data_IF_096769090046
#
_entry.id   IF_096769090046
#
_cell.length_a   1.000
_cell.length_b   1.000
_cell.length_c   1.000
_cell.angle_alpha   90.00
_cell.angle_beta   90.00
_cell.angle_gamma   90.00
#
_symmetry.space_group_name_H-M   'P 1'
#
loop_
_entity.id
_entity.type
_entity.pdbx_description
1 polymer ?
#
# COMPACT_ATOMS: atom_id res chain seq x y z
N UNK A 1 24.95 5.68 -16.75
CA UNK A 1 24.48 6.12 -16.07
C UNK A 1 25.24 7.05 -15.34
N UNK A 2 24.52 7.69 -14.45
CA UNK A 2 25.70 8.72 -13.19
C UNK A 2 24.78 8.98 -11.91
N UNK A 3 25.41 8.43 -10.72
CA UNK A 3 25.31 8.02 -9.38
C UNK A 3 25.79 9.61 -8.92
N UNK A 4 24.59 10.49 -7.83
CA UNK A 4 24.94 11.52 -7.34
C UNK A 4 24.57 11.20 -5.64
N UNK A 5 25.52 11.42 -4.80
CA UNK A 5 25.61 11.30 -3.55
C UNK A 5 25.12 12.36 -2.88
N UNK A 6 24.05 13.18 -2.56
CA UNK A 6 23.67 14.46 -1.68
C UNK A 6 23.98 14.14 -0.42
N UNK A 7 25.05 15.05 0.44
CA UNK A 7 25.50 15.27 1.91
C UNK A 7 25.12 16.67 2.26
N UNK A 8 24.59 16.86 3.47
CA UNK A 8 24.49 18.28 3.95
C UNK A 8 26.18 18.79 4.42
N UNK A 9 26.34 19.87 4.12
CA UNK A 9 27.66 20.25 4.20
C UNK A 9 28.03 20.67 5.73
N UNK A 10 27.45 20.45 6.81
CA UNK A 10 27.36 20.25 8.07
C UNK A 10 28.17 18.76 8.43
N UNK A 11 28.42 17.96 7.45
CA UNK A 11 28.29 16.30 7.71
C UNK A 11 29.97 16.55 7.10
N UNK A 12 30.79 16.93 7.96
CA UNK A 12 32.18 17.12 7.15
C UNK A 12 32.99 16.00 7.08
N UNK A 13 32.79 15.25 8.09
CA UNK A 13 33.35 14.05 8.41
C UNK A 13 33.02 12.75 8.00
N UNK A 14 31.25 12.54 7.27
CA UNK A 14 31.10 11.96 6.50
C UNK A 14 31.11 11.76 4.81
N UNK A 15 31.22 13.70 4.86
CA UNK A 15 31.74 13.76 3.28
C UNK A 15 33.28 13.03 2.78
N UNK A 16 34.38 13.32 4.16
CA UNK A 16 35.50 12.93 4.06
C UNK A 16 35.61 11.67 3.35
N UNK A 17 35.13 10.71 4.66
CA UNK A 17 34.95 9.40 4.91
C UNK A 17 34.61 8.83 3.38
N UNK A 18 33.19 9.14 2.46
CA UNK A 18 33.01 9.13 1.21
C UNK A 18 34.15 9.48 0.00
N UNK A 19 34.34 10.55 0.12
CA UNK A 19 35.43 10.96 -0.94
C UNK A 19 36.79 9.86 -0.78
N UNK A 20 37.01 9.32 0.47
CA UNK A 20 37.82 8.34 0.66
C UNK A 20 37.41 6.83 0.29
N UNK A 21 36.55 6.86 0.45
CA UNK A 21 35.94 5.68 -0.21
C UNK A 21 35.99 5.41 -1.58
N UNK A 22 35.34 6.61 -2.29
CA UNK A 22 34.94 6.70 -3.26
C UNK A 22 36.35 6.64 -4.69
N UNK A 23 37.95 7.58 -3.86
CA UNK A 23 38.95 7.18 -4.34
C UNK A 23 39.88 5.55 -4.30
N UNK A 24 39.45 5.16 -3.26
CA UNK A 24 39.96 3.46 -3.11
C UNK A 24 39.11 2.60 -4.27
N UNK A 25 38.01 2.91 -4.39
CA UNK A 25 37.42 2.52 -5.71
C UNK A 25 37.93 2.82 -7.25
N UNK A 26 38.21 4.04 -7.32
CA UNK A 26 38.00 4.34 -8.84
C UNK A 26 37.08 4.91 -9.30
N UNK A 27 35.66 4.65 -8.89
CA UNK A 27 34.39 4.77 -9.78
C UNK A 27 34.52 6.00 -9.96
N UNK A 28 34.39 6.51 -11.45
CA UNK A 28 34.38 7.59 -12.41
C UNK A 28 32.74 8.06 -12.49
N UNK A 29 31.76 7.39 -12.10
CA UNK A 29 30.61 7.46 -12.71
C UNK A 29 29.63 7.92 -11.31
N UNK A 30 30.27 7.54 -10.38
CA UNK A 30 29.74 8.93 -8.82
C UNK A 30 30.73 9.55 -8.28
N UNK A 31 29.49 10.72 -7.88
CA UNK A 31 30.09 12.24 -7.64
C UNK A 31 29.04 12.10 -5.92
N UNK A 32 29.83 13.14 -5.33
CA UNK A 32 29.53 13.71 -4.04
C UNK A 32 29.38 14.77 -4.13
N UNK A 33 28.43 15.80 -3.42
CA UNK A 33 27.86 16.98 -3.37
C UNK A 33 27.32 17.81 -2.23
N UNK A 34 27.99 18.54 -1.94
CA UNK A 34 27.46 18.98 -0.70
C UNK A 34 25.96 20.06 -1.06
N UNK A 35 25.14 19.49 -0.18
CA UNK A 35 24.12 20.38 -0.26
C UNK A 35 23.78 21.33 0.71
N UNK A 36 23.30 22.79 0.75
CA UNK A 36 23.01 23.39 2.37
C UNK A 36 22.38 22.75 3.33
N UNK A 37 22.18 22.49 4.65
CA UNK A 37 22.00 21.99 5.62
C UNK A 37 20.80 23.21 6.16
N UNK A 38 19.65 23.03 5.14
CA UNK A 38 18.44 23.57 4.63
C UNK A 38 16.96 22.76 5.10
N UNK A 39 16.75 23.00 5.81
CA UNK A 39 15.20 21.88 6.48
C UNK A 39 14.13 22.30 5.36
N UNK A 40 13.13 22.08 4.58
CA UNK A 40 13.73 20.03 4.59
C UNK A 40 14.27 19.59 3.09
N UNK A 41 15.65 19.89 2.96
CA UNK A 41 16.77 20.25 1.49
C UNK A 41 16.88 18.08 1.63
N UNK A 42 16.45 17.57 2.29
CA UNK A 42 16.42 16.17 2.29
C UNK A 42 15.14 15.41 1.98
N UNK A 43 14.15 16.14 1.96
CA UNK A 43 13.23 15.52 0.99
C UNK A 43 13.37 15.32 -0.39
N UNK A 44 12.81 14.16 -0.86
CA UNK A 44 12.85 13.62 -2.12
C UNK A 44 13.23 14.75 -3.82
N UNK A 45 12.16 15.73 -3.67
CA UNK A 45 11.76 16.40 -4.65
C UNK A 45 12.71 17.70 -4.76
N UNK A 46 13.08 18.23 -2.97
CA UNK A 46 13.77 19.11 -3.21
C UNK A 46 15.29 18.89 -3.06
N UNK A 47 15.85 17.67 -2.82
CA UNK A 47 17.21 17.06 -2.83
C UNK A 47 17.41 17.46 -4.56
N UNK A 48 16.65 16.39 -5.71
CA UNK A 48 16.29 16.41 -6.78
C UNK A 48 16.57 17.72 -7.42
N UNK A 49 15.62 18.81 -7.01
CA UNK A 49 15.90 20.45 -7.25
C UNK A 49 17.57 20.98 -7.18
N UNK A 50 17.79 20.50 -5.89
CA UNK A 50 19.31 21.31 -5.57
C UNK A 50 20.27 20.83 -5.55
N UNK A 51 20.11 19.28 -6.51
CA UNK A 51 21.39 18.78 -7.50
C UNK A 51 21.18 18.86 -9.09
N UNK A 52 20.44 18.89 -9.56
CA UNK A 52 19.67 18.98 -11.05
C UNK A 52 19.40 20.05 -11.43
N UNK A 53 18.55 20.90 -10.54
CA UNK A 53 17.82 22.11 -10.77
C UNK A 53 16.76 21.60 -11.34
N UNK A 54 16.21 20.77 -12.33
CA UNK A 54 14.91 20.11 -12.71
C UNK A 54 13.63 19.84 -11.33
N UNK A 55 13.13 20.64 -11.58
CA UNK A 55 11.49 20.24 -10.60
C UNK A 55 10.88 18.84 -11.11
N UNK A 56 10.71 18.13 -10.48
CA UNK A 56 9.42 16.90 -10.20
C UNK A 56 7.82 17.54 -10.54
N UNK A 57 7.52 16.95 -12.17
CA UNK A 57 6.43 17.74 -12.39
C UNK A 57 4.94 17.54 -11.31
N UNK A 58 4.25 18.46 -11.11
CA UNK A 58 2.97 18.35 -10.30
C UNK A 58 2.37 16.85 -10.80
N UNK A 59 1.90 16.21 -9.69
CA UNK A 59 1.50 14.91 -9.54
C UNK A 59 2.59 13.56 -10.46
N UNK A 60 3.38 14.29 -10.85
CA UNK A 60 4.62 13.20 -11.89
C UNK A 60 5.73 12.79 -10.52
N UNK A 61 6.09 11.71 -10.80
CA UNK A 61 7.33 10.83 -10.05
C UNK A 61 8.62 11.27 -10.75
N UNK A 62 9.75 11.14 -9.50
CA UNK A 62 11.33 11.39 -9.72
C UNK A 62 11.37 10.67 -11.58
N UNK A 63 11.08 9.27 -11.62
CA UNK A 63 11.04 8.65 -12.76
C UNK A 63 10.57 9.58 -14.04
N UNK A 64 10.06 10.45 -14.27
CA UNK A 64 9.69 10.98 -15.25
C UNK A 64 10.72 12.07 -15.80
N UNK A 65 11.43 12.08 -14.88
CA UNK A 65 13.08 12.96 -15.02
C UNK A 65 13.42 12.21 -15.60
N UNK A 66 14.06 10.63 -15.25
CA UNK A 66 14.68 9.42 -15.45
C UNK A 66 15.19 9.54 -14.18
N UNK A 67 15.07 9.81 -13.28
CA UNK A 67 15.58 10.21 -11.77
C UNK A 67 15.04 9.19 -10.58
N UNK A 68 15.89 8.44 -9.91
CA UNK A 68 15.79 7.80 -8.61
C UNK A 68 15.99 8.15 -7.93
N UNK A 69 15.50 8.38 -6.29
CA UNK A 69 16.26 8.93 -5.33
C UNK A 69 15.93 7.80 -4.15
N UNK A 70 16.86 7.56 -3.40
CA UNK A 70 17.52 6.39 -2.40
C UNK A 70 17.68 7.16 -1.29
N UNK A 71 17.11 6.63 0.07
CA UNK A 71 18.33 6.63 1.27
C UNK A 71 19.48 5.82 1.43
N UNK A 72 20.61 6.65 1.71
CA UNK A 72 21.86 5.77 1.60
C UNK A 72 21.54 4.31 2.74
N UNK A 73 21.29 4.15 3.36
CA UNK A 73 20.38 2.81 4.54
C UNK A 73 19.99 2.34 3.21
N UNK A 74 19.27 2.72 2.13
CA UNK A 74 18.24 1.86 1.44
C UNK A 74 19.30 1.31 0.09
N UNK A 75 20.15 1.65 -0.02
CA UNK A 75 21.38 1.85 -0.85
C UNK A 75 22.17 0.44 -0.16
N UNK A 76 22.42 0.91 1.27
CA UNK A 76 23.52 -0.42 1.83
C UNK A 76 22.99 -1.93 1.87
N UNK A 77 21.52 -1.34 1.90
CA UNK A 77 20.42 -2.73 2.25
C UNK A 77 20.26 -3.82 1.03
N UNK A 78 20.93 -2.90 0.11
CA UNK A 78 20.08 -3.41 -1.57
C UNK A 78 21.82 -4.10 -1.90
N UNK A 79 22.84 -3.19 -1.66
CA UNK A 79 23.76 -3.51 -1.62
C UNK A 79 24.31 -5.00 -1.04
N UNK A 80 24.27 -5.14 0.42
CA UNK A 80 24.07 -6.36 1.20
C UNK A 80 23.47 -7.71 0.56
N UNK A 81 22.16 -7.26 -0.06
CA UNK A 81 20.88 -8.02 -0.33
C UNK A 81 21.80 -8.90 -1.79
N UNK A 82 22.29 -7.88 -2.34
CA UNK A 82 22.81 -8.51 -3.61
C UNK A 82 23.98 -8.99 -3.46
N UNK A 83 24.87 -8.47 -2.58
CA UNK A 83 26.38 -9.23 -2.81
C UNK A 83 26.60 -10.03 -1.59
N UNK A 84 25.84 -10.17 -0.81
CA UNK A 84 25.93 -11.02 0.66
C UNK A 84 24.92 -11.93 0.71
N UNK A 85 24.06 -11.82 0.10
CA UNK A 85 22.53 -12.35 0.17
C UNK A 85 21.66 -12.35 1.67
N UNK A 86 22.00 -11.07 2.15
CA UNK A 86 21.61 -10.64 3.65
C UNK A 86 20.15 -9.62 3.28
N UNK A 87 18.85 -10.49 3.86
CA UNK A 87 17.62 -9.70 3.79
C UNK A 87 18.44 -8.52 4.91
N UNK A 88 16.94 -7.45 4.26
CA UNK A 88 16.82 -6.31 5.63
C UNK A 88 15.98 -6.66 6.79
N UNK A 89 16.80 -7.28 7.87
CA UNK A 89 16.35 -7.70 9.15
C UNK A 89 17.20 -6.67 10.19
N UNK A 90 17.98 -5.79 10.07
CA UNK A 90 18.52 -4.96 10.57
C UNK A 90 18.73 -3.58 10.18
N UNK A 91 18.56 -2.23 10.61
CA UNK A 91 18.54 -1.35 10.54
C UNK A 91 19.18 -0.50 11.44
N UNK A 92 20.29 0.63 11.11
CA UNK A 92 20.88 1.67 11.95
C UNK A 92 19.45 2.86 12.14
N UNK A 93 19.14 2.49 13.47
CA UNK A 93 18.28 3.80 14.66
C UNK A 93 19.00 4.52 14.83
N UNK A 94 18.95 5.95 14.78
CA UNK A 94 18.90 6.97 15.98
C UNK A 94 18.48 7.30 17.27
N UNK A 95 19.06 7.26 18.19
CA UNK A 95 18.51 7.23 19.27
C UNK A 95 19.07 8.54 20.24
N UNK A 96 17.70 9.66 20.47
CA UNK A 96 18.42 11.19 20.70
C UNK A 96 17.51 12.05 21.41
N UNK A 97 17.61 13.13 21.90
CA UNK A 97 17.17 13.78 22.53
C UNK A 97 17.23 14.24 24.14
N UNK A 98 17.19 15.09 24.98
CA UNK A 98 17.06 15.36 26.35
C UNK A 98 16.64 14.31 27.30
N UNK A 99 15.79 13.65 26.67
CA UNK A 99 15.00 12.86 27.59
C UNK A 99 16.27 11.08 27.49
N UNK A 100 16.58 11.57 26.95
CA UNK A 100 18.06 10.03 27.06
C UNK A 100 19.15 10.35 27.56
N UNK A 101 19.99 9.56 27.98
CA UNK A 101 21.21 9.47 29.15
C UNK A 101 22.04 9.64 27.97
N UNK A 102 22.19 8.87 27.04
CA UNK A 102 23.61 8.64 26.48
C UNK A 102 23.01 8.21 24.51
N UNK A 103 22.53 9.28 23.93
CA UNK A 103 22.17 9.12 22.45
C UNK A 103 23.14 8.33 21.59
N UNK A 104 22.82 7.59 20.84
CA UNK A 104 23.83 6.57 20.20
C UNK A 104 22.62 6.23 18.64
N UNK A 105 23.75 6.24 17.83
CA UNK A 105 23.37 5.10 16.78
C UNK A 105 23.55 4.07 17.16
N UNK A 106 22.37 3.07 16.96
CA UNK A 106 22.05 1.61 16.84
C UNK A 106 21.91 0.80 15.63
N UNK A 107 22.60 -0.14 15.48
CA UNK A 107 22.00 -1.34 14.76
C UNK A 107 21.38 -2.46 15.34
N UNK A 108 20.25 -2.23 14.83
CA UNK A 108 18.56 -2.50 15.37
C UNK A 108 17.94 -3.61 14.62
N UNK A 109 17.69 -5.02 15.26
CA UNK A 109 16.74 -5.99 14.57
C UNK A 109 15.24 -5.28 14.46
N UNK A 110 14.74 -5.25 13.37
CA UNK A 110 13.30 -5.16 12.88
C UNK A 110 12.49 -6.12 14.10
N UNK A 111 11.41 -5.43 14.57
CA UNK A 111 10.62 -6.12 15.76
C UNK A 111 11.64 -5.65 16.89
N UNK A 112 12.55 -5.33 17.28
CA UNK A 112 13.11 -4.79 18.51
C UNK A 112 11.89 -3.96 19.17
N UNK A 113 11.45 -4.17 20.43
CA UNK A 113 11.32 -2.93 21.12
C UNK A 113 11.75 -1.80 21.60
N UNK A 114 11.01 -0.44 21.29
CA UNK A 114 11.75 0.97 21.46
C UNK A 114 12.52 0.83 23.15
N UNK A 115 11.98 0.40 23.98
CA UNK A 115 12.37 -0.01 25.39
C UNK A 115 13.80 -0.28 25.37
N UNK A 116 14.06 -1.21 24.54
CA UNK A 116 15.28 -2.15 24.64
C UNK A 116 16.27 -0.86 23.90
N UNK A 117 16.34 -0.15 23.14
CA UNK A 117 16.70 0.56 22.47
C UNK A 117 17.29 1.87 23.14
N UNK A 118 16.30 2.11 24.29
CA UNK A 118 16.54 3.39 25.14
C UNK A 118 17.70 3.04 26.34
N UNK A 119 16.93 1.81 26.90
CA UNK A 119 17.44 1.31 28.01
C UNK A 119 19.26 0.82 27.51
N UNK A 120 19.45 0.52 26.31
CA UNK A 120 21.18 -0.02 25.45
C UNK A 120 21.55 1.88 25.59
N UNK A 121 20.70 3.17 25.66
CA UNK A 121 21.06 4.23 25.84
C UNK A 121 21.41 4.91 27.26
N UNK A 122 21.56 4.06 28.24
CA UNK A 122 22.03 4.76 29.55
C UNK A 122 20.05 4.45 29.90
N UNK A 123 18.98 4.66 29.27
CA UNK A 123 17.76 4.79 29.89
C UNK A 123 17.44 6.14 29.43
N UNK A 124 15.69 6.72 30.09
CA UNK A 124 15.40 7.67 30.64
C UNK A 124 16.27 8.66 31.55
N UNK A 125 15.89 9.61 30.91
CA UNK A 125 16.07 10.92 32.17
C UNK A 125 15.41 11.41 32.96
N UNK A 126 15.21 12.51 34.07
CA UNK A 126 14.09 13.17 34.04
C UNK A 126 12.95 13.84 33.33
N UNK A 127 13.89 14.71 32.69
CA UNK A 127 13.55 15.40 31.61
C UNK A 127 12.68 15.00 30.30
N UNK A 128 12.08 13.40 30.29
CA UNK A 128 11.46 13.23 29.10
C UNK A 128 9.96 13.16 29.44
N UNK A 129 9.80 13.89 27.89
CA UNK A 129 8.15 14.59 27.80
C UNK A 129 7.14 13.90 26.61
N UNK A 130 8.17 13.30 26.00
CA UNK A 130 7.73 13.17 24.90
C UNK A 130 8.65 11.52 24.39
N UNK A 131 7.78 10.52 23.13
CA UNK A 131 8.72 10.05 22.35
C UNK A 131 8.13 9.51 21.34
N UNK A 132 8.98 10.15 20.01
CA UNK A 132 8.57 10.29 18.78
C UNK A 132 9.36 9.77 17.84
N UNK A 133 8.99 8.93 16.71
CA UNK A 133 9.11 7.85 15.75
C UNK A 133 9.83 9.09 14.84
N UNK A 134 11.36 9.49 14.81
CA UNK A 134 11.30 10.57 13.34
C UNK A 134 11.79 11.80 14.07
N UNK A 135 11.98 12.65 12.67
CA UNK A 135 12.59 14.00 13.82
C UNK A 135 11.41 14.93 14.65
N UNK A 136 11.83 15.94 14.69
CA UNK A 136 11.02 16.84 15.57
C UNK A 136 9.92 17.46 14.74
N UNK A 137 9.81 17.66 13.52
CA UNK A 137 8.82 18.21 12.57
C UNK A 137 8.25 17.62 12.08
N UNK A 138 8.60 16.25 11.58
CA UNK A 138 7.90 15.19 10.98
C UNK A 138 7.26 13.66 11.73
N UNK A 139 8.44 14.10 12.83
CA UNK A 139 7.94 12.57 13.56
C UNK A 139 6.67 12.74 14.18
N UNK A 140 6.53 11.22 14.57
CA UNK A 140 4.85 10.65 15.08
C UNK A 140 5.37 10.53 16.65
N UNK A 141 4.34 10.95 17.56
CA UNK A 141 4.18 10.73 18.78
C UNK A 141 3.93 9.20 18.95
N UNK A 142 5.01 8.70 19.81
CA UNK A 142 4.61 7.14 20.16
C UNK A 142 3.27 7.20 21.74
N UNK A 143 2.99 6.68 21.52
CA UNK A 143 1.86 6.13 22.74
C UNK A 143 2.53 5.64 23.75
N UNK A 144 3.37 4.62 23.90
CA UNK A 144 4.03 3.52 24.28
C UNK A 144 5.49 3.59 23.62
N UNK A 145 6.33 3.18 24.72
CA UNK A 145 7.93 2.61 24.20
C UNK A 145 7.89 1.20 23.73
N UNK A 146 6.68 -0.01 24.35
CA UNK A 146 6.41 -1.32 23.96
C UNK A 146 6.35 -1.31 22.00
N UNK A 147 6.37 -0.39 21.78
CA UNK A 147 6.16 -0.70 20.12
C UNK A 147 7.59 -1.12 19.13
N UNK A 148 7.66 -1.84 18.47
CA UNK A 148 8.67 -2.49 17.92
C UNK A 148 9.34 -1.61 16.96
N UNK A 149 10.47 -1.20 16.53
CA UNK A 149 11.19 -0.91 15.40
C UNK A 149 10.72 -1.40 14.25
N UNK A 150 10.22 -0.94 12.94
CA UNK A 150 9.67 -1.09 12.16
C UNK A 150 10.97 -0.72 10.44
N UNK A 151 10.81 -0.90 9.44
CA UNK A 151 11.67 -0.83 8.58
C UNK A 151 11.69 0.69 8.32
N UNK A 152 10.79 1.55 8.68
CA UNK A 152 10.92 2.97 8.81
C UNK A 152 11.39 3.64 9.73
N UNK A 153 11.68 3.39 10.56
CA UNK A 153 12.65 3.96 12.03
C UNK A 153 13.55 4.07 11.63
N UNK A 154 13.99 5.56 11.58
CA UNK A 154 15.57 5.98 11.47
C UNK A 154 15.86 6.75 12.75
N UNK A 155 15.33 7.37 13.53
CA UNK A 155 15.05 7.90 14.40
C UNK A 155 14.36 7.80 15.56
N UNK A 156 14.75 7.51 16.66
CA UNK A 156 14.16 7.69 18.21
C UNK A 156 14.47 8.79 18.64
N UNK A 157 13.28 10.08 19.11
CA UNK A 157 13.55 11.25 19.61
C UNK A 157 12.74 11.16 20.67
N UNK A 158 13.67 10.81 22.06
CA UNK A 158 12.83 11.24 23.18
C UNK A 158 13.23 12.81 23.56
N UNK A 159 12.10 13.02 23.40
CA UNK A 159 12.37 14.86 23.46
C UNK A 159 11.82 14.88 25.06
N UNK A 160 12.48 16.04 25.30
CA UNK A 160 11.86 16.99 26.73
C UNK A 160 10.99 18.19 26.35
N UNK A 161 10.27 18.74 27.13
CA UNK A 161 8.98 19.70 27.24
C UNK A 161 9.77 21.00 26.45
N UNK A 162 10.82 21.28 25.93
CA UNK A 162 11.58 21.98 25.59
C UNK A 162 11.69 21.94 24.11
N UNK A 163 12.23 20.73 23.78
CA UNK A 163 12.50 20.30 22.52
C UNK A 163 11.06 19.65 21.92
N UNK A 164 9.93 19.12 22.28
CA UNK A 164 8.88 19.35 21.63
C UNK A 164 7.79 19.76 23.09
N UNK A 165 7.74 21.03 22.89
CA UNK A 165 6.45 21.67 23.80
C UNK A 165 5.11 21.04 23.20
N UNK A 166 3.98 21.42 24.25
CA UNK A 166 3.01 21.16 23.60
C UNK A 166 2.36 22.41 22.72
N UNK A 167 1.38 21.99 21.95
CA UNK A 167 1.22 23.23 21.13
C UNK A 167 0.07 24.05 21.38
N UNK A 168 -0.12 25.44 21.55
CA UNK A 168 -1.04 26.02 22.18
C UNK A 168 -2.16 25.58 21.27
N UNK A 169 -3.41 25.84 22.12
CA UNK A 169 -4.88 25.26 21.71
C UNK A 169 -4.59 26.46 20.19
N UNK A 170 -5.18 26.22 19.23
CA UNK A 170 -5.62 26.64 17.81
C UNK A 170 -6.10 28.11 18.05
N UNK A 171 -6.28 28.89 17.04
CA UNK A 171 -6.81 29.79 17.05
C UNK A 171 -7.62 30.07 15.73
N UNK A 172 -8.43 31.18 15.34
CA UNK A 172 -8.45 31.41 13.70
C UNK A 172 -7.55 31.80 13.35
N UNK A 173 -7.77 31.31 11.71
CA UNK A 173 -6.30 32.13 10.73
C UNK A 173 -6.71 33.77 10.87
N UNK A 174 -5.53 34.16 11.06
CA UNK A 174 -5.43 36.10 10.89
C UNK A 174 -5.08 36.43 9.36
N UNK A 175 -4.61 35.12 8.27
CA UNK A 175 -4.71 35.34 7.42
C UNK A 175 -2.98 36.16 6.78
N UNK A 176 -2.01 36.11 7.94
CA UNK A 176 -0.82 36.77 7.99
C UNK A 176 0.03 36.40 6.63
N UNK A 177 -0.38 34.87 5.74
CA UNK A 177 0.05 34.58 4.59
C UNK A 177 1.39 34.34 5.10
N UNK A 178 2.23 34.06 6.15
CA UNK A 178 3.58 33.35 6.61
C UNK A 178 3.82 32.06 6.42
N UNK A 179 3.00 31.00 6.23
CA UNK A 179 2.45 29.53 5.82
C UNK A 179 2.75 29.45 4.07
N UNK A 180 2.59 30.20 3.64
CA UNK A 180 2.87 30.07 2.08
C UNK A 180 4.43 30.64 1.63
N UNK A 181 5.05 31.48 3.02
CA UNK A 181 6.33 32.17 2.22
C UNK A 181 7.20 31.36 2.64
N UNK A 182 6.84 30.06 3.99
CA UNK A 182 7.48 28.63 4.48
C UNK A 182 7.60 27.82 3.95
N UNK A 183 6.78 27.64 2.77
CA UNK A 183 6.20 26.41 2.17
C UNK A 183 7.08 26.26 0.62
N UNK A 184 7.52 24.83 1.54
CA UNK A 184 9.26 24.35 0.01
C UNK A 184 8.65 24.21 -0.85
N UNK A 185 7.01 23.91 -1.14
CA UNK A 185 6.39 23.07 -2.59
C UNK A 185 6.19 24.25 -3.46
N UNK A 186 6.08 25.38 -2.71
CA UNK A 186 5.25 26.73 -3.26
C UNK A 186 3.94 27.11 -3.05
N UNK A 187 3.40 25.92 -1.93
CA UNK A 187 1.55 25.83 -1.91
C UNK A 187 0.98 26.70 -1.55
N UNK A 188 -0.56 26.76 -1.59
CA UNK A 188 -1.31 27.83 -0.51
C UNK A 188 -1.82 27.18 0.46
N UNK A 189 -1.05 26.76 1.91
CA UNK A 189 -1.74 26.24 2.98
C UNK A 189 -2.57 27.00 3.55
N UNK A 190 -2.56 27.85 3.75
CA UNK A 190 -4.38 28.90 4.09
C UNK A 190 -5.50 27.93 3.01
N UNK A 191 -5.28 28.13 2.13
CA UNK A 191 -6.51 27.46 1.19
C UNK A 191 -6.79 26.22 1.66
N UNK A 192 -5.48 25.06 1.45
CA UNK A 192 -5.69 24.05 1.49
C UNK A 192 -6.44 23.74 3.22
N UNK A 193 -5.58 24.43 3.76
CA UNK A 193 -6.50 24.44 5.13
C UNK A 193 -8.29 24.48 5.15
N UNK A 194 -8.83 25.79 4.55
CA UNK A 194 -10.29 25.67 4.38
C UNK A 194 -10.79 24.92 3.63
N UNK A 195 -10.47 24.74 2.75
CA UNK A 195 -11.07 23.28 2.01
C UNK A 195 -11.19 21.64 2.55
N UNK A 196 -9.97 21.63 2.98
CA UNK A 196 -9.79 20.56 3.94
C UNK A 196 -10.71 20.24 4.98
N UNK A 197 -10.81 21.67 5.88
CA UNK A 197 -11.65 22.18 7.01
C UNK A 197 -13.20 22.04 6.23
N UNK A 198 -13.48 22.58 5.38
CA UNK A 198 -14.81 21.99 4.65
C UNK A 198 -15.63 20.92 3.80
N UNK A 199 -14.38 20.33 3.94
CA UNK A 199 -14.76 18.60 3.42
C UNK A 199 -14.65 18.99 1.76
N UNK A 200 -14.24 19.79 1.14
CA UNK A 200 -14.25 19.71 -0.22
C UNK A 200 -13.00 19.50 -0.87
N UNK A 201 -13.11 18.18 -0.87
CA UNK A 201 -11.99 17.35 -1.70
C UNK A 201 -11.53 17.54 -2.98
N UNK A 202 -12.44 17.79 -3.94
CA UNK A 202 -12.16 18.47 -5.60
C UNK A 202 -11.81 19.70 -5.69
N UNK A 203 -11.69 20.97 -4.56
CA UNK A 203 -11.47 22.11 -4.80
C UNK A 203 -9.59 21.68 -4.05
N UNK A 204 -9.74 21.09 -2.88
CA UNK A 204 -8.34 20.89 -2.44
C UNK A 204 -7.36 20.33 -3.23
N UNK A 205 -7.68 19.04 -4.40
CA UNK A 205 -7.12 19.11 -5.35
C UNK A 205 -6.59 19.95 -6.34
N UNK A 206 -7.50 20.67 -6.51
CA UNK A 206 -7.20 21.78 -8.00
C UNK A 206 -5.96 22.82 -7.14
N UNK A 207 -5.81 22.66 -5.42
CA UNK A 207 -4.77 23.53 -5.23
C UNK A 207 -3.02 22.52 -5.04
N UNK A 208 -3.34 21.51 -5.81
CA UNK A 208 -2.27 20.40 -5.81
C UNK A 208 -1.87 20.14 -4.11
N UNK A 209 -3.22 19.26 -3.13
CA UNK A 209 -2.98 19.05 -2.01
C UNK A 209 -1.66 17.65 -1.70
N UNK A 210 -1.71 16.76 -3.06
CA UNK A 210 -0.37 15.94 -3.28
C UNK A 210 0.89 16.45 -3.30
N UNK A 211 1.15 17.30 -4.05
CA UNK A 211 2.56 18.50 -3.56
C UNK A 211 2.79 18.48 -2.70
N UNK A 212 2.09 18.10 -1.28
CA UNK A 212 2.49 18.82 0.00
C UNK A 212 3.38 17.45 0.15
N UNK A 213 4.24 18.04 0.85
CA UNK A 213 5.69 16.54 1.64
C UNK A 213 5.15 16.71 3.12
N UNK A 214 4.27 17.01 3.54
CA UNK A 214 3.98 17.49 5.00
C UNK A 214 5.23 17.68 5.97
N UNK A 215 5.90 18.60 5.81
CA UNK A 215 7.21 18.88 6.31
C UNK A 215 6.99 19.72 7.19
N UNK A 216 6.05 20.25 7.57
CA UNK A 216 5.27 20.82 8.81
C UNK A 216 5.78 22.25 9.00
N UNK A 217 6.90 22.49 8.10
CA UNK A 217 7.25 24.20 7.95
C UNK A 217 5.87 25.59 8.14
N UNK A 218 4.76 25.10 7.13
CA UNK A 218 3.91 25.95 7.63
C UNK A 218 2.89 26.11 8.95
N UNK A 219 3.05 24.64 9.25
CA UNK A 219 2.72 25.09 10.82
C UNK A 219 3.36 25.62 11.72
N UNK A 220 4.47 25.29 11.55
CA UNK A 220 5.77 25.91 12.54
C UNK A 220 5.54 27.71 12.42
N UNK A 221 5.61 28.11 11.40
CA UNK A 221 5.36 29.59 11.45
C UNK A 221 4.07 30.17 11.71
N UNK A 222 3.07 29.75 11.54
CA UNK A 222 1.78 29.39 12.14
C UNK A 222 1.37 30.07 13.61
N UNK A 223 1.32 31.58 13.57
CA UNK A 223 1.12 32.94 15.00
C UNK A 223 -0.72 31.91 15.41
N UNK A 224 -1.26 31.42 14.68
CA UNK A 224 -2.54 31.01 15.14
C UNK A 224 -2.30 29.32 15.50
N UNK A 225 -1.22 29.04 15.33
CA UNK A 225 -0.98 27.88 16.12
C UNK A 225 -1.89 26.31 15.54
N UNK A 226 -2.30 26.80 14.09
CA UNK A 226 -3.47 25.60 13.36
C UNK A 226 -2.30 24.33 12.82
N UNK A 227 -2.77 23.25 13.45
CA UNK A 227 -2.18 22.07 13.16
C UNK A 227 -2.25 21.81 11.06
N UNK A 228 -1.87 22.08 10.82
CA UNK A 228 -2.19 22.34 8.84
C UNK A 228 -1.93 21.08 8.77
N UNK A 229 -0.93 20.38 8.68
CA UNK A 229 -0.35 19.74 8.50
C UNK A 229 -1.47 18.05 8.64
N UNK A 230 -2.37 18.35 10.42
CA UNK A 230 -2.79 17.38 10.64
C UNK A 230 -4.38 16.99 9.27
N UNK A 231 -4.65 18.64 8.93
CA UNK A 231 -5.65 18.53 7.87
C UNK A 231 -5.23 17.98 6.75
N UNK A 232 -4.65 18.69 6.28
CA UNK A 232 -3.89 17.76 5.01
C UNK A 232 -3.84 16.17 4.87
N UNK A 233 -3.04 15.93 5.90
CA UNK A 233 -3.44 14.11 6.23
C UNK A 233 -4.40 13.45 6.45
N UNK A 234 -5.67 14.03 6.81
CA UNK A 234 -7.35 13.91 6.91
C UNK A 234 -7.79 14.08 5.82
N UNK A 235 -7.09 15.32 4.77
CA UNK A 235 -8.11 15.24 3.33
C UNK A 235 -7.16 14.00 2.35
N UNK A 236 -5.78 13.73 2.77
CA UNK A 236 -5.23 13.03 1.85
C UNK A 236 -5.99 11.40 1.70
N UNK A 237 -6.03 11.30 3.29
CA UNK A 237 -6.92 9.97 3.65
C UNK A 237 -7.82 9.40 2.96
N UNK A 238 -8.70 10.91 3.34
CA UNK A 238 -10.33 10.56 3.17
C UNK A 238 -9.98 10.77 1.16
N UNK A 239 -9.85 11.49 0.61
CA UNK A 239 -9.74 11.12 -0.74
C UNK A 239 -9.41 9.71 -1.01
N UNK A 240 -8.35 9.20 -0.61
CA UNK A 240 -7.76 8.12 -1.70
C UNK A 240 -8.80 6.86 -0.99
N UNK A 241 -9.24 6.84 0.80
CA UNK A 241 -10.88 6.40 0.66
C UNK A 241 -11.70 6.19 -0.34
N UNK A 242 -12.26 7.29 -0.75
CA UNK A 242 -13.15 7.56 -1.66
C UNK A 242 -12.60 7.28 -2.81
N UNK A 243 -11.67 7.08 -3.79
CA UNK A 243 -11.22 6.85 -4.55
C UNK A 243 -10.95 5.53 -4.75
N UNK A 244 -10.51 4.77 -3.52
CA UNK A 244 -10.63 3.04 -3.61
C UNK A 244 -11.81 2.52 -3.33
N UNK A 245 -12.83 3.46 -2.55
CA UNK A 245 -14.18 2.97 -2.99
C UNK A 245 -15.07 3.16 -4.39
N UNK A 246 -14.77 4.38 -5.24
CA UNK A 246 -15.18 4.41 -6.30
C UNK A 246 -14.54 3.00 -7.49
N UNK A 247 -13.29 2.51 -7.14
CA UNK A 247 -12.90 2.04 -7.68
C UNK A 247 -13.03 0.22 -7.61
N UNK A 248 -13.19 -0.06 -6.39
CA UNK A 248 -14.39 -1.43 -5.99
C UNK A 248 -15.35 -1.25 -6.73
N UNK A 249 -16.44 -0.02 -6.38
CA UNK A 249 -17.54 -0.41 -7.67
C UNK A 249 -17.50 -0.21 -9.27
N UNK A 250 -16.12 0.35 -9.63
CA UNK A 250 -16.31 0.40 -11.02
C UNK A 250 -15.72 -1.07 -11.16
N UNK A 251 -14.93 -1.82 -10.97
CA UNK A 251 -14.67 -2.96 -10.94
C UNK A 251 -16.04 -4.04 -10.59
N UNK A 252 -16.76 -4.01 -9.62
CA UNK A 252 -17.70 -4.17 -9.29
C UNK A 252 -18.99 -4.58 -10.52
N UNK A 253 -19.42 -2.70 -11.23
CA UNK A 253 -20.03 -2.81 -12.33
C UNK A 253 -19.20 -3.52 -13.59
N UNK A 254 -18.68 -3.36 -13.83
CA UNK A 254 -18.00 -4.35 -14.86
C UNK A 254 -17.62 -5.71 -14.63
N UNK A 255 -17.79 -5.94 -13.77
CA UNK A 255 -17.54 -7.66 -13.08
C UNK A 255 -19.27 -8.05 -13.63
N UNK A 256 -20.47 -7.39 -13.41
CA UNK A 256 -21.72 -7.50 -12.90
C UNK A 256 -21.94 -7.61 -15.04
N UNK A 257 -21.88 -6.07 -15.59
CA UNK A 257 -21.83 -5.94 -16.71
C UNK A 257 -21.27 -7.48 -17.47
N UNK A 258 -20.03 -7.75 -17.18
CA UNK A 258 -19.35 -8.73 -18.07
C UNK A 258 -20.29 -10.05 -17.95
N UNK A 259 -20.71 -10.56 -16.59
CA UNK A 259 -21.61 -11.55 -16.22
C UNK A 259 -22.84 -11.70 -17.06
N UNK A 260 -23.92 -10.30 -17.14
CA UNK A 260 -24.72 -10.44 -18.14
C UNK A 260 -24.83 -10.56 -19.59
N UNK A 261 -23.75 -10.12 -19.98
CA UNK A 261 -23.18 -10.44 -21.46
C UNK A 261 -22.68 -11.89 -21.42
N UNK A 262 -22.12 -12.29 -20.47
CA UNK A 262 -21.37 -14.13 -20.88
C UNK A 262 -23.13 -14.88 -21.01
N UNK A 263 -23.93 -14.30 -19.62
CA UNK A 263 -25.21 -15.22 -19.87
C UNK A 263 -26.65 -14.99 -20.86
N UNK A 264 -26.33 -13.37 -21.37
CA UNK A 264 -26.87 -13.35 -22.76
C UNK A 264 -26.35 -14.22 -24.15
N UNK A 265 -25.06 -13.99 -23.99
CA UNK A 265 -24.60 -14.66 -24.79
C UNK A 265 -24.82 -16.43 -25.01
N UNK A 266 -24.57 -16.80 -23.90
CA UNK A 266 -24.47 -18.58 -23.60
C UNK A 266 -26.19 -18.68 -24.05
N UNK A 267 -26.98 -17.67 -23.46
CA UNK A 267 -28.88 -18.20 -23.83
C UNK A 267 -28.61 -17.90 -25.55
N UNK A 268 -28.29 -16.94 -26.45
CA UNK A 268 -28.08 -16.98 -27.80
C UNK A 268 -27.15 -17.69 -28.48
N UNK A 269 -26.54 -18.76 -27.86
CA UNK A 269 -26.08 -19.64 -28.47
C UNK A 269 -26.23 -20.76 -28.16
N UNK A 270 -27.25 -21.05 -27.10
CA UNK A 270 -28.10 -22.15 -27.16
C UNK A 270 -29.57 -21.77 -27.53
N UNK A 271 -29.93 -21.07 -27.82
CA UNK A 271 -30.85 -21.05 -29.12
C UNK A 271 -30.59 -21.37 -30.39
N UNK A 272 -29.57 -20.54 -31.28
CA UNK A 272 -28.87 -20.90 -32.21
C UNK A 272 -28.94 -22.48 -32.20
N UNK A 273 -28.02 -23.16 -31.85
CA UNK A 273 -28.21 -24.57 -31.13
C UNK A 273 -29.45 -25.49 -31.37
N UNK A 274 -30.32 -25.00 -30.79
CA UNK A 274 -31.93 -25.51 -30.63
C UNK A 274 -32.66 -25.13 -31.84
N UNK A 275 -32.28 -24.22 -32.62
CA UNK A 275 -32.71 -23.87 -34.08
C UNK A 275 -32.27 -24.82 -35.09
N UNK A 276 -30.78 -24.88 -35.00
CA UNK A 276 -30.10 -25.92 -35.85
C UNK A 276 -30.37 -27.36 -36.19
N UNK A 277 -30.52 -27.65 -34.46
CA UNK A 277 -30.95 -28.79 -34.22
C UNK A 277 -32.84 -28.59 -34.62
N UNK A 278 -33.49 -28.22 -34.80
CA UNK A 278 -35.03 -28.02 -35.20
C UNK A 278 -34.99 -28.15 -36.97
N UNK A 279 -33.90 -27.12 -37.44
CA UNK A 279 -33.78 -27.44 -38.60
C UNK A 279 -33.39 -28.23 -39.34
N UNK A 280 -32.68 -29.18 -38.55
CA UNK A 280 -31.74 -30.59 -39.25
C UNK A 280 -32.69 -32.13 -38.93
N UNK A 281 -33.75 -31.97 -37.69
CA UNK A 281 -35.32 -32.45 -37.86
C UNK A 281 -35.90 -32.45 -39.05
N UNK A 282 -36.51 -31.07 -39.57
CA UNK A 282 -37.10 -31.21 -40.42
C UNK A 282 -36.35 -30.82 -42.13
N UNK A 283 -35.74 -31.51 -42.10
CA UNK A 283 -35.05 -32.24 -43.34
C UNK A 283 -35.74 -33.38 -43.74
N UNK A 284 -36.19 -33.33 -44.35
CA UNK A 284 -36.95 -34.17 -45.27
C UNK A 284 -35.57 -35.71 -45.90
N UNK A 285 -36.09 -36.70 -45.11
CA UNK A 285 -34.96 -37.73 -44.84
C UNK A 285 -35.89 -38.78 -46.51
N UNK A 286 -34.87 -38.54 -47.18
CA UNK A 286 -34.87 -40.00 -47.87
C UNK A 286 -34.21 -41.32 -47.83
N UNK A 287 -35.06 -41.98 -47.39
CA UNK A 287 -34.63 -43.54 -47.38
C UNK A 287 -34.20 -43.77 -45.95
N UNK A 288 -34.42 -44.25 -45.16
CA UNK A 288 -34.02 -45.34 -43.81
C UNK A 288 -34.75 -44.98 -43.02
N UNK A 289 -35.84 -44.60 -42.21
CA UNK A 289 -36.48 -45.02 -41.37
C UNK A 289 -36.32 -45.78 -40.35
N UNK A 290 -36.37 -46.88 -40.91
CA UNK A 290 -36.22 -48.22 -40.12
C UNK A 290 -34.75 -48.92 -39.53
N UNK A 291 -33.72 -48.21 -40.23
CA UNK A 291 -32.22 -48.46 -39.47
C UNK A 291 -32.19 -47.37 -38.72
N UNK A 292 -32.96 -45.97 -38.34
CA UNK A 292 -32.22 -45.22 -38.02
C UNK A 292 -33.24 -45.86 -36.65
N UNK A 293 -34.47 -45.89 -36.49
CA UNK A 293 -35.26 -46.46 -35.12
C UNK A 293 -34.31 -47.32 -34.76
N UNK A 294 -33.44 -48.26 -35.18
CA UNK A 294 -32.79 -49.62 -34.64
C UNK A 294 -31.52 -48.83 -34.04
N UNK A 295 -30.94 -48.14 -34.83
CA UNK A 295 -29.80 -47.24 -34.15
C UNK A 295 -30.13 -46.25 -32.85
N UNK A 296 -31.43 -45.73 -32.60
CA UNK A 296 -31.78 -44.88 -31.57
C UNK A 296 -31.68 -46.19 -30.33
N UNK A 297 -32.85 -47.03 -31.02
CA UNK A 297 -33.48 -48.04 -30.07
C UNK A 297 -31.72 -48.69 -29.19
N UNK A 298 -30.83 -49.17 -30.23
CA UNK A 298 -29.34 -49.62 -29.45
C UNK A 298 -28.58 -48.42 -28.69
N UNK A 299 -28.87 -47.22 -28.87
CA UNK A 299 -28.58 -46.23 -28.29
C UNK A 299 -28.87 -46.12 -26.48
N UNK A 300 -30.46 -45.79 -26.65
CA UNK A 300 -31.08 -46.17 -25.56
C UNK A 300 -30.88 -47.20 -24.78
N UNK A 301 -30.80 -48.11 -25.18
CA UNK A 301 -30.17 -49.78 -24.47
C UNK A 301 -28.96 -48.79 -24.16
N UNK A 302 -28.25 -49.06 -24.71
CA UNK A 302 -26.73 -47.84 -23.76
C UNK A 302 -26.55 -47.43 -23.01
N UNK A 303 -27.40 -46.43 -23.04
CA UNK A 303 -27.75 -45.41 -22.03
C UNK A 303 -27.99 -45.68 -20.50
N UNK A 304 -29.53 -46.37 -21.04
CA UNK A 304 -29.58 -47.35 -19.76
C UNK A 304 -28.84 -47.67 -19.25
N UNK A 305 -28.20 -49.12 -20.20
CA UNK A 305 -27.31 -49.87 -19.42
C UNK A 305 -26.35 -49.08 -19.09
N UNK A 306 -25.86 -48.32 -18.97
CA UNK A 306 -24.34 -47.40 -18.71
C UNK A 306 -25.31 -46.80 -17.37
N UNK A 307 -26.13 -46.48 -17.28
CA UNK A 307 -27.41 -45.60 -15.87
C UNK A 307 -27.49 -46.77 -14.75
N UNK A 308 -28.03 -47.60 -15.54
CA UNK A 308 -27.81 -48.93 -14.49
C UNK A 308 -26.35 -49.49 -13.93
N UNK A 309 -25.16 -49.60 -14.81
CA UNK A 309 -23.79 -49.90 -14.47
C UNK A 309 -23.67 -48.61 -13.39
N UNK A 310 -23.63 -47.22 -13.37
CA UNK A 310 -23.26 -46.47 -12.80
C UNK A 310 -24.22 -45.83 -11.53
N UNK A 311 -25.15 -46.43 -11.67
CA UNK A 311 -25.81 -46.46 -10.28
C UNK A 311 -25.34 -47.63 -9.51
N UNK A 312 -25.37 -49.07 -10.40
CA UNK A 312 -24.51 -50.22 -9.46
C UNK A 312 -23.34 -49.76 -8.81
N UNK A 313 -22.21 -49.29 -9.82
CA UNK A 313 -20.97 -48.77 -9.13
C UNK A 313 -20.94 -47.65 -7.72
N UNK A 314 -21.69 -46.76 -7.49
CA UNK A 314 -21.87 -45.82 -7.05
C UNK A 314 -21.96 -45.36 -5.36
N UNK A 315 -21.86 -46.49 -4.91
CA UNK A 315 -22.07 -46.78 -3.71
C UNK A 315 -20.47 -47.37 -2.91
N UNK A 316 -19.69 -46.48 -2.85
CA UNK A 316 -18.83 -46.88 -2.01
C UNK A 316 -19.00 -47.25 0.06
N UNK A 317 -19.95 -48.08 0.14
CA UNK A 317 -20.46 -48.23 0.84
C UNK A 317 -20.21 -49.16 2.19
N UNK A 318 -18.75 -49.63 1.41
CA UNK A 318 -18.24 -50.64 2.64
C UNK A 318 -16.96 -50.45 3.86
N UNK A 319 -17.33 -48.84 4.18
CA UNK A 319 -16.58 -48.37 5.08
C UNK A 319 -16.93 -46.95 5.80
N UNK A 320 -18.49 -47.07 5.65
CA UNK A 320 -19.03 -45.91 6.66
C UNK A 320 -19.17 -46.47 7.54
N UNK A 321 -18.86 -44.95 8.58
CA UNK A 321 -18.91 -44.87 10.21
C UNK A 321 -20.72 -44.80 10.46
N UNK A 322 -20.89 -45.36 11.75
CA UNK A 322 -22.19 -44.77 12.08
C UNK A 322 -22.62 -44.11 12.16
N UNK A 323 -22.24 -42.71 12.28
CA UNK A 323 -22.64 -41.14 12.24
C UNK A 323 -23.17 -40.84 10.68
N UNK A 324 -21.80 -41.60 9.65
CA UNK A 324 -22.11 -41.18 8.19
C UNK A 324 -23.74 -42.16 7.52
N UNK A 325 -23.68 -43.37 8.30
CA UNK A 325 -24.48 -44.39 7.68
C UNK A 325 -26.18 -43.66 8.66
N UNK A 326 -26.18 -43.27 9.33
CA UNK A 326 -27.36 -42.13 10.06
C UNK A 326 -27.60 -41.17 8.97
N UNK A 327 -26.78 -40.19 8.78
CA UNK A 327 -26.94 -39.05 7.81
C UNK A 327 -27.10 -39.85 6.41
N UNK A 328 -26.81 -40.31 6.13
CA UNK A 328 -27.16 -41.16 4.32
C UNK A 328 -28.78 -41.77 4.90
N UNK A 329 -29.33 -42.22 5.81
CA UNK A 329 -30.28 -42.45 5.73
C UNK A 329 -31.35 -41.22 6.47
N UNK A 330 -31.15 -40.96 6.77
CA UNK A 330 -31.80 -39.16 6.87
C UNK A 330 -32.13 -38.21 5.27
N UNK A 331 -30.68 -38.40 4.40
CA UNK A 331 -30.67 -37.36 3.52
C UNK A 331 -31.90 -38.52 3.00
N UNK A 332 -31.73 -39.80 2.57
CA UNK A 332 -32.64 -41.06 1.84
C UNK A 332 -34.15 -40.38 2.12
N UNK A 333 -34.26 -40.72 3.39
CA UNK A 333 -35.71 -40.09 4.02
C UNK A 333 -36.22 -38.35 3.47
N UNK A 334 -35.16 -37.86 3.57
CA UNK A 334 -36.05 -36.52 2.92
C UNK A 334 -35.82 -36.24 1.40
N UNK A 335 -34.96 -37.26 0.90
CA UNK A 335 -35.40 -37.11 -0.50
C UNK A 335 -36.78 -38.22 -0.93
N UNK A 336 -36.82 -39.62 -0.40
CA UNK A 336 -38.24 -40.03 0.14
C UNK A 336 -39.66 -39.27 0.13
N UNK A 337 -39.89 -38.45 0.90
CA UNK A 337 -40.74 -37.34 1.09
C UNK A 337 -41.05 -36.43 0.67
N UNK A 338 -40.36 -35.78 -1.08
CA UNK A 338 -40.77 -34.81 -1.43
C UNK A 338 -41.26 -35.69 -2.58
N UNK A 339 -42.48 -35.07 -2.60
CA UNK A 339 -43.15 -35.82 -3.77
C UNK A 339 -42.63 -35.48 -5.52
N UNK A 340 -42.87 -35.68 -6.46
CA UNK A 340 -42.15 -35.81 -7.64
C UNK A 340 -43.72 -34.51 -8.25
N UNK A 341 -43.06 -33.26 -8.13
CA UNK A 341 -43.33 -32.17 -8.40
C UNK A 341 -42.36 -30.98 -9.19
N UNK A 342 -42.28 -31.37 -10.43
CA UNK A 342 -41.63 -30.82 -11.64
C UNK A 342 -41.35 -31.98 -12.86
N UNK A 343 -42.69 -31.36 -13.61
CA UNK A 343 -42.28 -31.64 -14.62
C UNK A 343 -42.33 -30.27 -16.16
#
# INVERSE_FOLDING_TARGET
RQVVIGIEDNMPGAIRCLQTALAATGAADIRIIAVPSVYPAGGERQLIYALTGEEVPTQGLPIDLGIVCHNVGTADAVARALLQGEPLISRVVTVTGAGVREPANLEVRIGTPIAELIAQCGGYTEQVSRLLMGGPMMGIALPSDALPVIKTSNCILVASAEEAPQPPAARPCIRCAECTAACPAGLLPQQLYWYAHARDFDRIQDYNLFDCIECGCCAQVCPSHIPLVQYYRFAKTEIWDLERERQKSDIARQRHEFRIERLEREKRELEQRRARARKALDRPKAGDADAKKAEIAAALERVTARRAAQDAAAKNTDNLTAEQRARIAEIDRRRAAKPDDAR
#
